data_IF_022602309329
#
_entry.id   IF_022602309329
#
_cell.length_a   1.000
_cell.length_b   1.000
_cell.length_c   1.000
_cell.angle_alpha   90.00
_cell.angle_beta   90.00
_cell.angle_gamma   90.00
#
_symmetry.space_group_name_H-M   'P 1'
#
loop_
_entity.id
_entity.type
_entity.pdbx_description
1 polymer ?
#
# COMPACT_ATOMS: atom_id res chain seq x y z
N UNK A 1 -0.56 1.52 -20.23
CA UNK A 1 -0.41 2.73 -19.62
C UNK A 1 -1.27 2.32 -18.28
N UNK A 2 -0.72 2.68 -16.99
CA UNK A 2 -1.47 1.89 -15.40
C UNK A 2 -2.49 3.02 -15.34
N UNK A 3 -2.19 4.32 -15.48
CA UNK A 3 -3.31 5.22 -15.23
C UNK A 3 -3.89 5.05 -16.01
N UNK A 4 -4.06 5.33 -17.03
CA UNK A 4 -5.25 4.99 -18.01
C UNK A 4 -5.58 4.42 -17.47
N UNK A 5 -5.59 2.74 -17.67
CA UNK A 5 -6.87 1.37 -17.03
C UNK A 5 -7.29 1.65 -15.80
N UNK A 6 -6.25 2.56 -14.95
CA UNK A 6 -6.91 2.41 -13.63
C UNK A 6 -8.16 3.65 -13.65
N UNK A 7 -7.84 4.47 -14.07
CA UNK A 7 -8.69 6.19 -14.56
C UNK A 7 -9.89 5.26 -15.09
N UNK A 8 -10.13 4.79 -16.59
CA UNK A 8 -10.82 4.24 -17.19
C UNK A 8 -11.88 3.42 -16.42
N UNK A 9 -10.99 2.22 -15.44
CA UNK A 9 -12.41 1.67 -14.76
C UNK A 9 -12.82 2.21 -13.85
N UNK A 10 -12.25 3.58 -12.93
CA UNK A 10 -12.63 4.14 -11.96
C UNK A 10 -13.94 4.71 -12.66
N UNK A 11 -14.18 5.22 -13.86
CA UNK A 11 -14.98 6.17 -14.85
C UNK A 11 -16.71 5.27 -14.95
N UNK A 12 -16.10 3.67 -15.50
CA UNK A 12 -16.80 3.10 -15.92
C UNK A 12 -17.81 2.11 -14.50
N UNK A 13 -17.30 1.96 -13.59
CA UNK A 13 -17.77 1.70 -12.26
C UNK A 13 -18.79 3.18 -11.80
N UNK A 14 -18.54 3.96 -12.13
CA UNK A 14 -18.95 5.06 -11.32
C UNK A 14 -20.16 5.77 -12.48
N UNK A 15 -19.99 5.42 -13.81
CA UNK A 15 -20.86 5.98 -14.78
C UNK A 15 -21.82 4.89 -14.94
N UNK A 16 -22.19 3.45 -14.19
CA UNK A 16 -22.42 2.45 -14.98
C UNK A 16 -23.58 2.51 -13.96
N UNK A 17 -24.88 2.91 -14.30
CA UNK A 17 -26.61 2.88 -13.72
C UNK A 17 -26.63 1.45 -12.84
N UNK A 18 -25.66 0.99 -11.70
CA UNK A 18 -26.06 -0.35 -11.14
C UNK A 18 -25.72 -1.51 -11.89
N UNK A 19 -24.40 -2.14 -13.06
CA UNK A 19 -24.26 -2.90 -13.76
C UNK A 19 -23.04 -3.22 -14.64
N UNK A 20 -21.84 -2.59 -13.95
CA UNK A 20 -20.60 -2.81 -14.21
C UNK A 20 -19.95 -4.38 -14.52
N UNK A 21 -20.96 -5.12 -13.11
CA UNK A 21 -20.06 -6.42 -13.49
C UNK A 21 -21.42 -7.27 -13.98
N UNK A 22 -22.53 -7.23 -13.92
CA UNK A 22 -23.24 -7.99 -15.11
C UNK A 22 -23.61 -7.16 -16.29
N UNK A 23 -22.79 -6.12 -16.50
CA UNK A 23 -22.44 -6.33 -18.34
C UNK A 23 -21.40 -6.53 -18.65
N UNK A 24 -20.49 -7.39 -17.84
CA UNK A 24 -19.55 -8.13 -18.31
C UNK A 24 -20.18 -9.51 -18.57
N UNK A 25 -19.39 -9.77 -20.00
CA UNK A 25 -19.64 -11.37 -20.34
C UNK A 25 -19.45 -12.22 -19.50
N UNK A 26 -19.52 -13.99 -19.13
CA UNK A 26 -18.97 -14.78 -18.55
C UNK A 26 -17.47 -14.42 -18.27
N UNK A 27 -17.16 -14.67 -19.82
CA UNK A 27 -15.43 -15.10 -20.04
C UNK A 27 -14.48 -14.02 -18.87
N UNK A 28 -15.06 -12.56 -19.44
CA UNK A 28 -14.94 -11.10 -19.04
C UNK A 28 -14.84 -11.38 -17.34
N UNK A 29 -16.16 -11.30 -16.84
CA UNK A 29 -15.63 -11.85 -15.51
C UNK A 29 -15.16 -12.95 -15.16
N UNK A 30 -14.37 -13.90 -15.59
CA UNK A 30 -13.89 -14.95 -15.30
C UNK A 30 -12.31 -14.49 -15.03
N UNK A 31 -11.68 -14.12 -16.40
CA UNK A 31 -10.92 -13.47 -16.22
C UNK A 31 -10.59 -11.82 -15.11
N UNK A 32 -11.72 -11.36 -14.85
CA UNK A 32 -11.18 -10.79 -13.64
C UNK A 32 -11.24 -11.30 -12.15
N UNK A 33 -12.26 -12.29 -11.83
CA UNK A 33 -12.14 -13.46 -10.89
C UNK A 33 -10.05 -13.91 -10.87
N UNK A 34 -9.89 -14.36 -12.17
CA UNK A 34 -8.39 -14.82 -12.17
C UNK A 34 -7.63 -14.54 -11.73
N UNK A 35 -7.40 -12.89 -12.42
CA UNK A 35 -7.01 -11.03 -11.83
C UNK A 35 -6.85 -11.60 -10.51
N UNK A 36 -7.73 -11.16 -9.45
CA UNK A 36 -7.85 -11.43 -8.40
C UNK A 36 -6.57 -12.27 -7.36
N UNK A 37 -6.35 -13.59 -8.32
CA UNK A 37 -5.37 -14.42 -7.38
C UNK A 37 -4.39 -13.48 -7.70
N UNK A 38 -3.89 -13.05 -8.85
CA UNK A 38 -2.60 -12.22 -8.84
C UNK A 38 -2.28 -11.20 -7.99
N UNK A 39 -3.58 -10.39 -7.29
CA UNK A 39 -3.18 -9.27 -6.67
C UNK A 39 -3.08 -9.74 -4.87
N UNK A 40 -3.78 -10.94 -4.31
CA UNK A 40 -3.96 -11.41 -2.56
C UNK A 40 -4.66 -12.80 -2.78
N UNK A 41 -4.61 -13.22 -1.14
CA UNK A 41 -4.65 -14.49 -0.40
C UNK A 41 -6.04 -14.40 -1.07
N UNK A 42 -6.94 -14.29 -1.51
CA UNK A 42 -8.26 -14.72 -2.34
C UNK A 42 -9.14 -13.52 -1.22
N UNK A 43 -8.70 -13.00 -0.07
CA UNK A 43 -9.76 -11.88 0.24
C UNK A 43 -10.73 -10.91 -0.31
N UNK A 44 -9.61 -10.23 -1.00
CA UNK A 44 -10.41 -9.04 -2.58
C UNK A 44 -11.12 -9.63 -3.39
N UNK A 45 -10.95 -11.35 -3.89
CA UNK A 45 -12.20 -11.67 -4.44
C UNK A 45 -13.14 -11.85 -3.65
N UNK A 46 -13.31 -12.43 -2.48
CA UNK A 46 -14.61 -12.82 -1.70
C UNK A 46 -15.31 -11.68 -1.56
N UNK A 47 -14.67 -10.48 -1.33
CA UNK A 47 -14.93 -9.09 -0.53
C UNK A 47 -16.28 -8.56 -1.80
N UNK A 48 -15.04 -8.57 -3.15
CA UNK A 48 -15.97 -8.40 -4.17
C UNK A 48 -17.08 -8.77 -4.53
N UNK A 49 -17.21 -10.37 -5.00
CA UNK A 49 -18.29 -11.39 -4.95
C UNK A 49 -19.57 -10.63 -3.92
N UNK A 50 -19.23 -10.99 -2.72
CA UNK A 50 -20.24 -10.05 -1.76
C UNK A 50 -20.66 -9.13 -1.74
N UNK A 51 -19.78 -7.89 -2.88
CA UNK A 51 -20.74 -6.69 -2.91
C UNK A 51 -21.29 -6.70 -4.22
N UNK A 52 -21.13 -7.92 -5.13
CA UNK A 52 -21.58 -7.85 -6.94
C UNK A 52 -22.60 -8.76 -6.78
N UNK A 53 -23.23 -9.95 -5.58
CA UNK A 53 -24.01 -10.68 -5.84
C UNK A 53 -25.14 -10.37 -5.02
N UNK A 54 -24.92 -9.31 -3.76
CA UNK A 54 -26.05 -8.77 -3.12
C UNK A 54 -27.35 -8.35 -3.81
N UNK A 55 -26.84 -8.17 -4.92
CA UNK A 55 -28.42 -7.44 -5.82
C UNK A 55 -29.39 -6.28 -5.49
N UNK A 56 -28.28 -5.73 -4.76
CA UNK A 56 -28.86 -3.84 -4.02
C UNK A 56 -27.31 -3.17 -4.75
N UNK A 57 -27.06 -3.08 -5.78
CA UNK A 57 -26.01 -2.09 -6.21
C UNK A 57 -26.56 -0.69 -6.55
N UNK A 58 -27.91 -0.28 -5.92
CA UNK A 58 -28.56 1.11 -6.54
C UNK A 58 -27.58 2.45 -5.44
N UNK A 59 -26.83 1.90 -4.84
CA UNK A 59 -26.10 3.30 -3.71
C UNK A 59 -25.22 3.84 -4.62
N UNK A 60 -25.09 5.17 -4.56
CA UNK A 60 -23.32 5.35 -5.09
C UNK A 60 -22.56 4.74 -3.79
N UNK A 61 -22.63 4.38 -2.43
CA UNK A 61 -22.00 4.01 -1.63
C UNK A 61 -21.44 2.47 -2.13
N UNK A 62 -22.17 1.73 -2.65
CA UNK A 62 -22.11 0.62 -3.25
C UNK A 62 -21.45 0.41 -4.50
N UNK A 63 -21.27 1.75 -5.24
CA UNK A 63 -20.34 1.69 -6.52
C UNK A 63 -18.93 2.27 -5.83
N UNK A 64 -19.01 2.80 -4.86
CA UNK A 64 -17.67 3.38 -4.12
C UNK A 64 -16.67 1.65 -3.73
N UNK A 65 -17.63 1.22 -2.56
CA UNK A 65 -17.51 0.05 -1.72
C UNK A 65 -16.62 -0.96 -3.33
N UNK A 66 -17.32 -0.86 -4.21
CA UNK A 66 -16.73 -1.80 -5.70
C UNK A 66 -15.56 -1.09 -6.00
N UNK A 67 -15.64 0.48 -6.10
CA UNK A 67 -14.05 1.29 -6.55
C UNK A 67 -13.08 0.85 -5.78
N UNK A 68 -13.66 0.83 -4.36
CA UNK A 68 -12.67 0.80 -2.88
C UNK A 68 -11.65 -0.46 -3.07
N UNK A 69 -13.02 -1.55 -3.24
CA UNK A 69 -12.15 -2.92 -3.45
C UNK A 69 -11.43 -3.38 -4.57
N UNK A 70 -11.52 -3.14 -5.96
CA UNK A 70 -10.86 -3.16 -7.28
C UNK A 70 -9.68 -2.62 -7.15
N UNK A 71 -9.75 -0.99 -7.57
CA UNK A 71 -8.59 -0.05 -7.64
C UNK A 71 -8.02 0.40 -6.35
N UNK A 72 -8.83 -0.14 -5.20
CA UNK A 72 -7.99 0.36 -4.15
C UNK A 72 -7.05 -0.81 -3.61
N UNK A 73 -7.49 -1.79 -3.97
CA UNK A 73 -6.88 -3.31 -4.14
C UNK A 73 -5.23 -3.04 -4.38
N UNK A 74 -5.75 -2.99 -5.70
CA UNK A 74 -4.19 -2.26 -6.66
C UNK A 74 -3.55 -1.32 -6.34
N UNK A 75 -4.32 -0.36 -5.87
CA UNK A 75 -3.39 1.08 -5.40
C UNK A 75 -2.53 0.60 -3.93
N UNK A 76 -3.26 -0.50 -3.01
CA UNK A 76 -2.69 -1.32 -2.03
C UNK A 76 -1.49 -2.12 -2.50
N UNK A 77 -1.62 -2.81 -3.46
CA UNK A 77 -0.64 -3.61 -3.72
C UNK A 77 0.56 -2.84 -4.26
N UNK A 78 0.08 -1.84 -5.50
CA UNK A 78 1.44 -0.98 -5.67
C UNK A 78 2.28 -0.39 -4.21
N UNK A 79 1.43 0.02 -3.95
CA UNK A 79 2.28 0.96 -2.50
C UNK A 79 3.09 -0.35 -1.59
N UNK A 80 3.03 -1.61 -1.79
CA UNK A 80 3.69 -2.69 -1.09
C UNK A 80 5.15 -2.74 -1.89
N UNK A 81 4.28 -2.81 -3.38
CA UNK A 81 5.98 -3.11 -4.75
C UNK A 81 6.23 -2.21 -4.74
N UNK A 82 6.18 -0.87 -4.68
CA UNK A 82 7.47 0.32 -3.76
C UNK A 82 8.27 0.04 -3.03
N UNK A 83 8.43 -1.12 -2.07
CA UNK A 83 8.90 -0.92 -1.32
C UNK A 83 9.47 -2.30 -1.26
N UNK A 84 9.27 -3.39 -2.57
CA UNK A 84 9.86 -4.48 -1.95
C UNK A 84 11.01 -4.95 -2.86
N UNK A 85 11.17 -4.03 -4.69
CA UNK A 85 12.06 -4.17 -5.18
C UNK A 85 12.83 -3.42 -5.56
N UNK A 86 12.94 -2.51 -6.21
CA UNK A 86 14.42 -1.25 -6.60
C UNK A 86 13.33 -0.01 -6.45
N UNK A 87 14.38 0.93 -6.34
CA UNK A 87 14.10 2.27 -6.72
C UNK A 87 13.15 2.78 -7.73
N UNK A 88 13.38 1.77 -9.18
CA UNK A 88 12.75 2.24 -9.98
C UNK A 88 11.12 2.24 -9.70
N UNK A 89 10.67 1.02 -9.71
CA UNK A 89 9.30 0.73 -8.83
C UNK A 89 8.68 1.79 -7.67
N UNK A 90 9.62 1.85 -7.34
CA UNK A 90 8.97 3.22 -6.08
C UNK A 90 8.46 4.75 -6.79
N UNK A 91 9.21 5.07 -7.70
CA UNK A 91 9.37 6.20 -8.61
C UNK A 91 8.39 5.81 -9.63
N UNK A 92 7.96 4.90 -10.67
CA UNK A 92 6.95 4.74 -11.44
C UNK A 92 5.60 5.04 -10.44
N UNK A 93 5.43 3.91 -9.29
CA UNK A 93 4.05 4.27 -8.53
C UNK A 93 3.79 5.55 -7.89
N UNK A 94 4.84 6.51 -7.78
CA UNK A 94 4.56 7.83 -7.44
C UNK A 94 4.31 8.49 -8.21
N UNK A 95 4.77 8.17 -9.45
CA UNK A 95 3.97 8.79 -10.27
C UNK A 95 2.50 8.56 -10.72
N UNK A 96 2.42 7.30 -10.85
CA UNK A 96 0.64 6.85 -10.89
C UNK A 96 0.24 7.46 -9.90
N UNK A 97 0.17 7.62 -8.86
CA UNK A 97 0.06 8.29 -7.75
C UNK A 97 -0.61 9.56 -7.83
N UNK A 98 0.67 10.51 -9.00
CA UNK A 98 0.26 11.70 -9.47
C UNK A 98 -0.42 11.58 -9.90
N UNK A 99 -0.18 11.12 -11.03
CA UNK A 99 -0.96 11.44 -12.50
C UNK A 99 -2.63 10.54 -12.47
N UNK A 100 -2.83 9.84 -11.08
CA UNK A 100 -4.08 9.09 -11.15
C UNK A 100 -5.07 10.54 -10.31
N UNK A 101 -4.50 10.88 -9.28
CA UNK A 101 -5.16 11.56 -8.36
C UNK A 101 -5.22 12.99 -9.04
N UNK A 102 -4.42 13.33 -9.76
CA UNK A 102 -4.94 14.86 -10.62
C UNK A 102 -5.77 14.35 -11.57
N UNK A 103 -6.74 13.19 -11.75
CA UNK A 103 -8.06 13.10 -12.86
C UNK A 103 -9.49 12.93 -11.75
N UNK A 104 -8.83 12.97 -10.40
CA UNK A 104 -10.56 12.76 -9.36
C UNK A 104 -10.49 13.76 -8.89
N UNK A 105 -12.05 14.01 -8.58
CA UNK A 105 -12.31 15.02 -7.84
C UNK A 105 -11.94 15.02 -6.39
N UNK A 106 -12.22 15.84 -5.74
CA UNK A 106 -11.73 15.69 -4.36
C UNK A 106 -12.89 14.64 -3.36
N UNK A 107 -14.05 14.21 -3.83
CA UNK A 107 -14.93 13.17 -3.04
C UNK A 107 -13.89 12.00 -3.70
N UNK A 108 -13.70 11.63 -4.63
CA UNK A 108 -13.42 10.26 -5.14
C UNK A 108 -12.05 10.30 -4.97
N UNK A 109 -11.22 11.24 -5.02
CA UNK A 109 -9.30 10.78 -4.38
C UNK A 109 -9.52 10.40 -3.27
N UNK A 110 -10.65 10.94 -2.10
CA UNK A 110 -10.75 11.04 -0.76
C UNK A 110 -11.00 9.10 -0.68
N UNK A 111 -11.61 8.56 -1.59
CA UNK A 111 -12.06 7.06 -2.00
C UNK A 111 -10.11 6.50 -1.40
N UNK A 112 -10.06 6.83 -2.19
CA UNK A 112 -8.31 5.94 -2.22
C UNK A 112 -7.12 6.88 -1.69
N UNK A 113 -7.61 8.33 -0.75
CA UNK A 113 -6.51 8.53 -0.20
C UNK A 113 -5.50 8.07 0.92
N UNK A 114 -6.02 7.42 1.54
CA UNK A 114 -5.19 6.46 2.63
C UNK A 114 -4.68 5.39 2.06
N UNK A 115 -4.68 4.77 1.00
CA UNK A 115 -3.84 3.89 -0.17
C UNK A 115 -2.91 4.41 -0.72
N UNK A 116 -3.17 5.61 -1.21
CA UNK A 116 -2.23 6.55 -2.33
C UNK A 116 -1.07 7.15 -1.05
N UNK A 117 -1.31 8.01 0.15
CA UNK A 117 -0.89 8.28 1.35
C UNK A 117 0.07 7.73 2.15
N UNK A 118 -0.81 6.78 2.22
CA UNK A 118 0.46 6.01 2.97
C UNK A 118 1.62 5.16 2.56
N UNK A 119 1.74 4.61 1.60
CA UNK A 119 3.55 4.76 1.00
C UNK A 119 4.63 6.34 1.12
N UNK A 120 3.61 6.84 0.43
CA UNK A 120 4.33 8.14 0.76
C UNK A 120 4.26 8.75 2.01
N UNK A 121 3.99 8.88 2.95
CA UNK A 121 4.23 9.30 4.73
C UNK A 121 5.08 8.36 4.95
N UNK A 122 5.46 6.91 4.50
CA UNK A 122 6.63 5.92 4.87
C UNK A 122 7.89 6.61 4.60
N UNK A 123 7.58 7.10 3.78
CA UNK A 123 9.02 7.94 2.76
C UNK A 123 9.11 8.94 3.39
N UNK A 124 8.83 9.99 3.38
CA UNK A 124 8.82 11.27 3.60
C UNK A 124 9.40 11.62 5.28
N UNK A 125 8.83 10.39 6.22
CA UNK A 125 8.74 10.10 7.46
C UNK A 125 10.04 9.27 7.90
N UNK A 126 10.74 8.47 6.87
CA UNK A 126 11.32 7.28 7.32
C UNK A 126 11.18 6.01 7.90
N UNK A 127 9.97 6.00 7.83
CA UNK A 127 9.33 4.39 8.23
C UNK A 127 9.17 3.34 6.65
N UNK A 128 10.28 3.68 6.07
CA UNK A 128 10.22 2.61 5.05
C UNK A 128 11.61 1.28 5.78
N UNK A 129 12.07 1.74 6.32
CA UNK A 129 13.27 0.41 7.06
C UNK A 129 14.17 0.12 5.80
N UNK A 130 14.49 1.06 5.19
CA UNK A 130 15.45 1.35 3.49
C UNK A 130 16.07 2.44 4.20
N UNK A 131 17.09 2.56 3.05
CA UNK A 131 17.69 3.72 2.76
C UNK A 131 17.29 4.43 1.61
N UNK A 132 16.65 5.36 1.45
CA UNK A 132 15.80 5.58 0.27
C UNK A 132 16.74 7.28 -0.31
N UNK A 133 16.87 7.60 -1.41
CA UNK A 133 17.68 8.32 -1.90
C UNK A 133 16.81 9.73 -1.93
N UNK A 134 17.22 10.94 -1.76
CA UNK A 134 17.29 11.98 -1.62
C UNK A 134 16.22 12.63 -2.50
N UNK A 135 16.72 12.73 -3.99
CA UNK A 135 15.43 12.16 -5.01
C UNK A 135 14.23 11.38 -4.85
N UNK A 136 13.96 10.56 -4.31
CA UNK A 136 13.15 9.57 -4.34
C UNK A 136 11.89 10.25 -3.38
N UNK A 137 12.54 10.75 -2.00
CA UNK A 137 12.12 11.51 -0.91
C UNK A 137 11.57 12.71 -1.59
N UNK A 138 12.19 13.32 -2.37
CA UNK A 138 11.52 14.47 -2.78
C UNK A 138 10.53 14.48 -3.41
N UNK A 139 10.68 13.50 -4.83
CA UNK A 139 9.36 13.03 -5.29
C UNK A 139 8.37 12.61 -4.39
N UNK A 140 8.51 12.00 -3.47
CA UNK A 140 8.02 11.78 -2.16
C UNK A 140 6.87 12.57 -1.96
N UNK A 141 7.23 13.94 -1.62
CA UNK A 141 7.18 15.06 -0.86
C UNK A 141 6.32 15.58 -1.52
N UNK A 142 6.72 16.27 -3.14
CA UNK A 142 5.96 16.56 -4.31
C UNK A 142 4.67 15.87 -4.31
N UNK A 143 4.27 14.30 -4.87
CA UNK A 143 3.51 14.09 -4.85
C UNK A 143 2.48 14.13 -3.83
N UNK A 144 3.33 14.16 -2.45
CA UNK A 144 2.13 14.36 -1.31
C UNK A 144 1.31 15.77 -1.28
N UNK A 145 2.34 16.78 -1.29
CA UNK A 145 1.76 18.01 -1.44
C UNK A 145 0.88 18.43 -3.01
N UNK A 146 1.34 17.57 -3.89
CA UNK A 146 0.25 17.96 -5.32
C UNK A 146 -1.16 17.69 -4.86
N UNK A 147 -0.69 16.36 -4.04
CA UNK A 147 -2.07 15.29 -3.76
C UNK A 147 -3.24 16.66 -3.01
N UNK A 148 -2.37 17.18 -1.33
CA UNK A 148 -2.87 17.79 -0.47
C UNK A 148 -3.39 19.03 -1.46
N UNK A 149 -2.88 19.79 -2.00
CA UNK A 149 -3.11 21.40 -2.37
C UNK A 149 -4.15 20.93 -3.98
N UNK A 150 -4.10 20.22 -4.62
CA UNK A 150 -4.83 19.66 -5.86
C UNK A 150 -5.81 18.87 -6.10
N UNK A 151 -5.74 17.92 -4.93
CA UNK A 151 -6.87 17.04 -5.00
C UNK A 151 -7.86 16.81 -3.69
N UNK A 152 -7.22 16.99 -2.63
CA UNK A 152 -7.96 16.69 -1.50
C UNK A 152 -8.39 17.94 -0.64
N UNK A 153 -7.66 18.95 -0.62
CA UNK A 153 -7.38 19.83 0.03
C UNK A 153 -7.02 19.74 1.62
N UNK A 154 -6.79 20.71 2.36
CA UNK A 154 -5.74 20.95 3.62
C UNK A 154 -7.11 19.53 4.56
N UNK A 155 -8.12 19.92 4.68
CA UNK A 155 -8.47 19.41 5.81
C UNK A 155 -9.13 17.78 5.74
N UNK A 156 -9.21 17.53 4.46
CA UNK A 156 -9.22 16.08 4.02
C UNK A 156 -7.79 15.36 4.52
N UNK A 157 -6.83 16.05 3.85
CA UNK A 157 -5.82 15.86 3.78
C UNK A 157 -5.11 15.60 5.39
N UNK A 158 -5.37 16.23 6.18
CA UNK A 158 -5.05 16.60 7.56
C UNK A 158 -5.72 15.32 8.40
N UNK A 159 -6.77 14.96 8.05
CA UNK A 159 -7.88 13.44 8.66
C UNK A 159 -6.94 12.55 7.87
N UNK A 160 -6.80 12.59 6.63
CA UNK A 160 -6.32 11.17 6.46
C UNK A 160 -4.68 10.91 7.05
N UNK A 161 -3.79 12.01 6.56
CA UNK A 161 -2.56 12.08 7.84
C UNK A 161 -2.96 11.61 8.96
N UNK A 162 -3.26 12.06 10.17
CA UNK A 162 -3.66 11.50 10.68
C UNK A 162 -4.51 10.36 10.87
N UNK A 163 -4.68 9.42 10.33
CA UNK A 163 -5.45 8.53 10.57
C UNK A 163 -4.03 7.35 10.15
N UNK A 164 -3.76 7.74 9.15
CA UNK A 164 -2.37 7.25 8.67
C UNK A 164 -1.15 6.87 9.63
N UNK A 165 -1.04 7.93 10.63
CA UNK A 165 -0.31 7.92 12.10
C UNK A 165 -0.63 7.25 13.27
N UNK A 166 -1.81 7.33 13.17
CA UNK A 166 -2.13 6.56 14.20
C UNK A 166 -2.42 5.17 14.02
N UNK A 167 -2.88 4.61 12.42
CA UNK A 167 -2.64 3.15 12.03
C UNK A 167 -1.33 2.41 12.48
N UNK A 168 0.00 3.52 11.85
CA UNK A 168 1.17 2.69 12.39
C UNK A 168 1.63 2.95 13.67
N UNK A 169 1.15 3.58 14.61
CA UNK A 169 1.02 3.68 16.25
C UNK A 169 0.70 2.54 17.02
N UNK A 170 -0.80 2.24 16.39
CA UNK A 170 -1.72 1.26 17.06
C UNK A 170 -1.22 0.10 16.33
N UNK A 171 -0.52 -0.41 15.07
CA UNK A 171 0.33 -1.50 14.51
C UNK A 171 1.45 -1.92 15.30
N UNK A 172 2.16 -0.57 16.00
CA UNK A 172 3.91 -0.67 16.65
C UNK A 172 3.41 -1.51 18.14
N UNK A 173 2.49 -0.72 18.48
CA UNK A 173 1.61 -0.76 19.78
C UNK A 173 1.36 -2.72 20.00
N UNK A 174 0.54 -3.02 18.88
CA UNK A 174 0.00 -3.92 18.77
C UNK A 174 1.19 -5.06 18.86
N UNK A 175 2.19 -4.97 18.24
CA UNK A 175 3.66 -5.80 17.87
C UNK A 175 3.90 -6.07 19.41
N UNK A 176 4.21 -5.04 20.02
CA UNK A 176 5.18 -4.96 21.19
C UNK A 176 3.95 -5.86 22.33
N UNK A 177 2.90 -5.35 22.42
CA UNK A 177 1.79 -6.17 23.30
C UNK A 177 2.08 -7.92 23.23
N UNK A 178 2.12 -8.24 22.25
CA UNK A 178 2.42 -9.26 21.67
C UNK A 178 2.79 -9.98 21.58
N UNK A 179 4.96 -8.74 21.88
CA UNK A 179 6.13 -9.71 22.08
C UNK A 179 5.77 -10.11 23.86
N UNK A 180 5.55 -9.14 24.55
CA UNK A 180 5.27 -9.09 25.92
C UNK A 180 4.37 -10.07 26.13
N UNK A 181 3.58 -10.28 25.57
CA UNK A 181 2.47 -11.73 25.74
C UNK A 181 2.85 -13.03 25.59
N UNK A 182 3.48 -12.78 24.74
CA UNK A 182 4.67 -14.32 24.38
C UNK A 182 5.71 -14.85 25.57
N UNK A 183 6.24 -13.24 25.55
CA UNK A 183 7.18 -14.10 26.93
C UNK A 183 6.62 -14.51 28.30
N UNK A 184 5.25 -14.18 28.85
CA UNK A 184 4.44 -14.85 29.53
C UNK A 184 4.17 -16.08 29.17
N UNK A 185 3.27 -15.86 28.04
CA UNK A 185 2.10 -17.61 27.47
C UNK A 185 3.19 -18.04 26.96
N UNK A 186 4.42 -18.22 26.34
CA UNK A 186 5.52 -19.43 26.17
C UNK A 186 6.80 -18.76 25.91
N UNK A 187 7.44 -18.60 27.13
CA UNK A 187 8.66 -18.07 27.54
C UNK A 187 9.81 -18.81 26.77
N UNK A 188 9.52 -20.20 26.77
CA UNK A 188 10.39 -20.74 25.48
C UNK A 188 10.13 -20.56 24.20
N UNK A 189 9.38 -20.35 23.24
CA UNK A 189 9.37 -19.72 22.27
C UNK A 189 9.75 -18.55 21.98
N UNK A 190 9.93 -17.71 23.04
CA UNK A 190 10.17 -16.43 23.22
C UNK A 190 11.84 -16.68 23.16
N UNK A 191 12.27 -17.19 24.15
CA UNK A 191 13.69 -17.27 24.35
C UNK A 191 14.41 -17.97 22.90
N UNK A 192 13.67 -19.04 22.52
CA UNK A 192 14.20 -19.53 21.21
C UNK A 192 14.30 -18.28 19.75
N UNK A 193 13.60 -17.66 20.31
CA UNK A 193 13.27 -16.68 19.02
C UNK A 193 14.46 -15.09 19.16
N UNK A 194 14.38 -15.08 20.68
CA UNK A 194 15.50 -13.95 21.06
C UNK A 194 17.14 -14.79 20.55
N UNK A 195 17.64 -15.77 21.08
CA UNK A 195 18.67 -17.39 20.11
C UNK A 195 18.78 -16.88 18.68
N UNK A 196 18.02 -16.86 18.01
CA UNK A 196 17.74 -16.69 16.58
C UNK A 196 17.84 -15.20 16.12
N UNK A 197 17.41 -14.10 16.63
CA UNK A 197 17.71 -13.39 16.55
C UNK A 197 19.00 -12.97 17.17
N UNK A 198 19.91 -13.07 18.41
CA UNK A 198 21.38 -12.75 18.64
C UNK A 198 22.11 -13.58 17.43
N UNK A 199 22.29 -14.68 17.30
CA UNK A 199 22.61 -15.43 16.29
C UNK A 199 23.09 -14.95 14.54
N UNK A 200 21.79 -14.34 14.26
CA UNK A 200 21.71 -13.65 12.92
C UNK A 200 22.42 -12.15 12.85
N UNK A 201 22.23 -10.89 14.33
CA UNK A 201 23.06 -10.05 14.61
C UNK A 201 24.63 -10.31 14.62
N UNK A 202 24.96 -11.55 15.42
CA UNK A 202 26.45 -12.15 15.39
C UNK A 202 27.14 -12.47 14.17
N UNK A 203 25.97 -12.63 13.28
CA UNK A 203 26.51 -13.45 11.78
C UNK A 203 26.77 -12.01 10.99
N UNK A 204 25.58 -11.01 10.90
CA UNK A 204 25.69 -10.03 10.54
C UNK A 204 26.54 -9.04 10.76
N UNK A 205 27.02 -9.00 12.30
CA UNK A 205 28.56 -8.24 12.64
C UNK A 205 29.54 -8.81 11.96
N UNK A 206 29.38 -9.85 11.92
CA UNK A 206 30.94 -10.34 11.20
C UNK A 206 31.46 -10.22 10.02
N UNK A 207 30.25 -9.89 8.91
CA UNK A 207 30.16 -9.90 7.98
C UNK A 207 30.64 -8.28 7.53
N UNK A 208 30.21 -7.17 7.99
CA UNK A 208 30.20 -5.80 8.38
C UNK A 208 31.75 -5.91 8.65
N UNK A 209 32.41 -6.40 9.74
CA UNK A 209 33.58 -6.29 10.06
C UNK A 209 34.21 -7.00 9.13
N UNK A 210 34.23 -7.83 8.81
CA UNK A 210 35.14 -8.33 7.61
C UNK A 210 35.03 -7.76 5.95
N UNK A 211 33.76 -6.77 5.77
CA UNK A 211 33.31 -5.72 4.52
C UNK A 211 34.43 -4.72 4.67
N UNK A 212 34.56 -4.26 6.03
CA UNK A 212 35.46 -2.88 5.93
C UNK A 212 36.77 -3.02 6.70
N UNK A 213 37.34 -4.16 6.68
CA UNK A 213 38.58 -4.78 6.04
C UNK A 213 38.66 -4.93 5.21
N UNK A 214 37.96 -5.60 4.37
CA UNK A 214 38.04 -5.62 3.09
C UNK A 214 38.94 -4.19 2.44
N UNK A 215 37.50 -3.22 2.67
CA UNK A 215 37.50 -1.87 1.59
C UNK A 215 39.27 -1.11 2.44
N UNK A 216 39.41 -1.57 3.38
CA UNK A 216 40.79 -0.98 3.87
C UNK A 216 42.15 -1.72 3.35
N UNK A 217 42.22 -2.65 3.16
CA UNK A 217 43.13 -3.30 2.74
C UNK A 217 42.73 -3.06 0.76
N UNK A 218 42.08 -2.62 0.23
CA UNK A 218 41.98 -2.20 -1.20
C UNK A 218 42.22 -0.86 -1.47
N UNK A 219 42.38 0.08 -0.38
CA UNK A 219 43.16 1.35 0.06
C UNK A 219 43.70 1.59 -0.21
N UNK A 220 44.99 0.34 0.49
CA UNK A 220 46.40 0.34 0.81
C UNK A 220 47.52 0.16 -0.20
#
# INVERSE_FOLDING_TARGET
NIVFAVSGLHSVIGQSDHEYWSSLDNDEQAKFLEAFLGFDSGKVRSTFLALTTSGNLSSEKCQDDVRNVLIGSLLKRMGKLAFDVDSLQMRIVFNVYKEFASRLNQEECRLYAFRILLPLYKVCEGYTGKVISDELKQLAEEVRDGIRDKSLGVQMFVQVYSDIKKSLEAKRYKRKREEKLMAVVNPERNAKRKLKLASKNKANKKRKILSNKMDRWSRS
#
